data_IF_495116074669
#
_entry.id   IF_495116074669
#
_cell.length_a   1.000
_cell.length_b   1.000
_cell.length_c   1.000
_cell.angle_alpha   90.00
_cell.angle_beta   90.00
_cell.angle_gamma   90.00
#
_symmetry.space_group_name_H-M   'P 1'
#
loop_
_entity.id
_entity.type
_entity.pdbx_description
1 polymer ?
#
# COMPACT_ATOMS: atom_id res chain seq x y z
N UNK A 1 -48.09 39.92 -41.71
CA UNK A 1 -48.24 39.12 -42.99
C UNK A 1 -47.28 39.12 -43.23
N UNK A 2 -46.81 37.85 -43.41
CA UNK A 2 -47.10 36.30 -43.16
C UNK A 2 -46.28 35.57 -43.06
N UNK A 3 -46.34 33.92 -42.43
CA UNK A 3 -45.83 33.20 -41.63
C UNK A 3 -44.77 32.56 -42.39
N UNK A 4 -43.85 31.37 -41.27
CA UNK A 4 -43.59 29.87 -41.68
C UNK A 4 -42.31 29.84 -42.69
N UNK A 5 -41.65 29.00 -42.50
CA UNK A 5 -41.36 27.43 -42.33
C UNK A 5 -39.88 26.55 -41.87
N UNK A 6 -39.85 26.59 -40.21
CA UNK A 6 -38.77 25.03 -40.44
C UNK A 6 -37.78 25.00 -41.24
N UNK A 7 -36.57 24.99 -40.30
CA UNK A 7 -35.41 23.44 -40.44
C UNK A 7 -34.49 23.54 -39.43
N UNK A 8 -34.56 22.41 -38.84
CA UNK A 8 -34.14 21.87 -37.40
C UNK A 8 -32.41 21.46 -38.35
N UNK A 9 -31.46 21.72 -37.60
CA UNK A 9 -30.31 20.74 -38.18
C UNK A 9 -30.15 19.87 -36.92
N UNK A 10 -30.85 18.53 -36.30
CA UNK A 10 -29.84 17.37 -35.57
C UNK A 10 -28.20 17.38 -35.52
N UNK A 11 -27.46 17.73 -34.85
CA UNK A 11 -26.05 17.02 -34.83
C UNK A 11 -25.46 16.84 -33.13
N UNK A 12 -25.57 15.82 -32.99
CA UNK A 12 -24.54 15.45 -31.87
C UNK A 12 -24.58 16.03 -30.25
N UNK A 13 -25.21 15.15 -29.38
CA UNK A 13 -24.62 15.41 -28.70
C UNK A 13 -23.66 14.93 -28.34
N UNK A 14 -22.63 15.97 -27.74
CA UNK A 14 -20.94 15.49 -27.07
C UNK A 14 -21.50 15.36 -25.64
N UNK A 15 -21.18 14.18 -25.76
CA UNK A 15 -21.17 12.88 -24.43
C UNK A 15 -19.99 13.46 -23.81
N UNK A 16 -19.82 14.62 -22.94
CA UNK A 16 -19.45 14.70 -22.26
C UNK A 16 -19.18 14.10 -21.03
N UNK A 17 -19.24 12.88 -20.54
CA UNK A 17 -19.60 11.29 -19.52
C UNK A 17 -18.98 12.19 -18.60
N UNK A 18 -19.84 12.70 -18.10
CA UNK A 18 -19.73 13.34 -16.35
C UNK A 18 -19.01 12.06 -15.80
N UNK A 19 -17.61 12.79 -15.47
CA UNK A 19 -16.77 12.26 -14.81
C UNK A 19 -17.64 12.18 -13.40
N UNK A 20 -17.81 10.81 -13.07
CA UNK A 20 -19.03 10.86 -11.34
C UNK A 20 -18.25 11.66 -10.75
N UNK A 21 -18.77 12.87 -10.16
CA UNK A 21 -17.97 13.44 -9.28
C UNK A 21 -17.86 12.59 -7.98
N UNK A 22 -16.75 11.70 -8.03
CA UNK A 22 -16.45 10.45 -7.12
C UNK A 22 -15.73 11.64 -5.88
N UNK A 23 -16.64 11.80 -5.03
CA UNK A 23 -16.01 12.23 -3.60
C UNK A 23 -14.68 12.07 -3.06
N UNK A 24 -14.11 12.41 -2.46
CA UNK A 24 -13.00 11.97 -1.67
C UNK A 24 -13.31 10.48 -0.69
N UNK A 25 -12.48 9.97 -1.10
CA UNK A 25 -12.80 8.39 -0.04
C UNK A 25 -12.10 8.22 0.62
N UNK A 26 -12.47 7.76 2.14
CA UNK A 26 -11.56 6.65 2.86
C UNK A 26 -11.08 6.19 2.25
N UNK A 27 -10.11 5.12 2.88
CA UNK A 27 -9.64 4.05 2.54
C UNK A 27 -9.96 2.81 1.89
N UNK A 28 -10.94 2.46 3.05
CA UNK A 28 -12.09 1.76 2.15
C UNK A 28 -13.39 1.45 1.48
N UNK A 29 -13.29 2.73 1.29
CA UNK A 29 -14.63 2.63 0.11
C UNK A 29 -13.64 2.78 -1.53
N UNK A 30 -12.34 3.79 -1.44
CA UNK A 30 -11.58 3.66 -2.33
C UNK A 30 -11.16 2.06 -3.08
N UNK A 31 -10.66 1.43 -1.67
CA UNK A 31 -11.00 -0.27 -2.15
C UNK A 31 -11.79 -0.72 -3.05
N UNK A 32 -12.76 -0.45 -2.01
CA UNK A 32 -14.24 -1.19 -2.76
C UNK A 32 -14.47 -0.65 -4.16
N UNK A 33 -14.03 0.70 -4.59
CA UNK A 33 -14.45 1.32 -5.93
C UNK A 33 -13.36 0.47 -6.65
N UNK A 34 -11.70 0.19 -6.10
CA UNK A 34 -10.90 -0.36 -7.43
C UNK A 34 -11.19 -1.34 -7.36
N UNK A 35 -11.25 -2.71 -6.54
CA UNK A 35 -11.83 -3.80 -6.68
C UNK A 35 -12.98 -4.12 -7.21
N UNK A 36 -14.01 -2.83 -7.26
CA UNK A 36 -15.05 -3.52 -8.27
C UNK A 36 -14.45 -3.43 -10.38
N UNK A 37 -13.93 -1.84 -9.70
CA UNK A 37 -13.31 -1.57 -11.36
C UNK A 37 -12.55 -2.81 -11.80
N UNK A 38 -11.42 -3.28 -11.14
CA UNK A 38 -10.52 -3.69 -11.60
C UNK A 38 -10.67 -5.70 -11.36
N UNK A 39 -12.06 -5.81 -10.75
CA UNK A 39 -12.00 -6.89 -10.50
C UNK A 39 -11.03 -8.14 -9.89
N UNK A 40 -9.85 -7.20 -8.89
CA UNK A 40 -8.82 -7.41 -8.36
C UNK A 40 -9.10 -7.29 -6.74
N UNK A 41 -9.24 -8.12 -5.65
CA UNK A 41 -8.95 -7.57 -4.70
C UNK A 41 -8.24 -6.84 -3.87
N UNK A 42 -8.73 -5.23 -3.65
CA UNK A 42 -7.77 -4.61 -3.50
C UNK A 42 -8.12 -4.32 -1.61
N UNK A 43 -6.79 -4.51 -1.15
CA UNK A 43 -6.87 -4.55 0.40
C UNK A 43 -6.54 -2.70 0.56
N UNK A 44 -7.55 -2.15 1.51
CA UNK A 44 -7.46 -0.93 2.06
C UNK A 44 -5.83 -0.27 2.05
N UNK A 45 -4.96 -0.68 2.80
CA UNK A 45 -3.55 -0.63 3.03
C UNK A 45 -2.83 0.06 1.99
N UNK A 46 -3.31 -0.57 0.44
CA UNK A 46 -2.51 -0.58 -0.76
C UNK A 46 -2.62 0.71 -0.97
N UNK A 47 -3.58 1.33 -0.19
CA UNK A 47 -4.14 3.13 -1.11
C UNK A 47 -2.58 3.50 -0.28
N UNK A 48 -1.99 3.64 0.44
CA UNK A 48 -0.82 4.18 1.38
C UNK A 48 0.11 3.94 0.29
N UNK A 49 0.12 2.88 -0.74
CA UNK A 49 1.01 2.64 -1.52
C UNK A 49 1.08 3.49 -2.88
N UNK A 50 -0.27 3.81 -3.17
CA UNK A 50 -1.48 4.32 -4.58
C UNK A 50 -0.40 5.50 -4.27
N UNK A 51 -0.87 6.33 -2.68
CA UNK A 51 -0.50 7.65 -2.51
C UNK A 51 1.07 7.60 -3.04
N UNK A 52 2.13 6.85 -2.29
CA UNK A 52 3.25 6.90 -1.86
C UNK A 52 4.07 7.03 -3.25
N UNK A 53 3.27 6.52 -4.15
CA UNK A 53 3.61 6.34 -5.29
C UNK A 53 3.21 7.83 -6.39
N UNK A 54 2.32 8.32 -5.71
CA UNK A 54 1.63 9.45 -6.06
C UNK A 54 0.53 9.01 -7.27
N UNK A 55 0.48 7.73 -7.45
CA UNK A 55 -0.95 7.32 -8.63
C UNK A 55 -2.35 7.95 -8.00
N UNK A 56 -2.55 7.83 -6.82
CA UNK A 56 -3.66 8.43 -6.06
C UNK A 56 -3.61 9.17 -5.01
N UNK A 57 -3.41 10.68 -5.04
CA UNK A 57 -2.65 11.10 -3.89
C UNK A 57 -3.92 11.16 -3.04
N UNK A 58 -3.66 11.72 -1.53
CA UNK A 58 -4.43 12.13 -0.45
C UNK A 58 -5.15 13.69 -0.87
N UNK A 59 -6.19 13.62 -0.16
CA UNK A 59 -7.20 14.81 -0.74
C UNK A 59 -7.06 15.23 0.75
N UNK A 60 -7.14 15.03 1.84
CA UNK A 60 -7.38 15.66 3.26
C UNK A 60 -7.05 14.44 3.95
N UNK A 61 -7.60 14.70 5.25
CA UNK A 61 -8.14 13.79 6.30
C UNK A 61 -9.85 13.89 6.68
N UNK A 62 -10.08 12.96 7.78
CA UNK A 62 -11.27 12.76 7.85
C UNK A 62 -11.64 12.12 9.39
N UNK A 63 -11.62 12.62 10.58
CA UNK A 63 -11.74 12.21 11.73
C UNK A 63 -10.38 11.63 12.34
N UNK A 64 -9.39 12.29 11.56
CA UNK A 64 -8.05 11.58 11.89
C UNK A 64 -7.57 10.59 10.99
N UNK A 65 -8.67 10.13 10.05
CA UNK A 65 -8.52 8.76 8.44
C UNK A 65 -8.26 10.33 7.49
N UNK A 66 -6.79 9.19 6.41
CA UNK A 66 -6.74 10.06 4.70
C UNK A 66 -7.64 9.62 3.96
N UNK A 67 -8.12 10.48 3.14
CA UNK A 67 -9.29 10.52 2.12
C UNK A 67 -8.66 10.80 1.08
N UNK A 68 -8.82 10.11 0.01
CA UNK A 68 -8.20 9.74 -1.28
C UNK A 68 -8.76 10.71 -1.95
N UNK A 69 -7.91 11.26 -3.32
CA UNK A 69 -8.74 11.89 -4.18
C UNK A 69 -9.52 11.09 -5.17
N UNK A 70 -10.71 11.64 -5.03
CA UNK A 70 -11.84 10.73 -5.75
C UNK A 70 -11.88 10.83 -6.93
N UNK A 71 -11.32 12.13 -8.02
CA UNK A 71 -11.11 12.47 -8.98
C UNK A 71 -9.92 11.59 -9.49
N UNK A 72 -9.00 11.55 -8.61
CA UNK A 72 -7.76 10.37 -9.24
C UNK A 72 -7.69 8.98 -9.01
N UNK A 73 -9.22 8.54 -8.29
CA UNK A 73 -9.64 7.49 -8.10
C UNK A 73 -10.77 6.93 -9.43
N UNK A 74 -11.64 8.26 -9.30
CA UNK A 74 -12.38 7.72 -11.05
C UNK A 74 -11.51 7.91 -12.74
N UNK A 75 -10.42 9.01 -12.45
CA UNK A 75 -9.41 8.64 -13.60
C UNK A 75 -8.17 7.59 -13.55
N UNK A 76 -8.19 6.55 -12.77
CA UNK A 76 -7.08 5.71 -12.41
C UNK A 76 -7.95 4.40 -13.38
N UNK A 77 -6.98 3.89 -14.38
CA UNK A 77 -7.16 3.25 -15.38
C UNK A 77 -5.93 2.17 -15.53
N UNK A 78 -4.79 2.36 -14.65
CA UNK A 78 -3.78 1.47 -14.78
C UNK A 78 -3.50 0.48 -13.84
N UNK A 79 -4.13 -0.82 -14.42
CA UNK A 79 -4.34 -2.24 -13.97
C UNK A 79 -2.89 -2.61 -13.40
N UNK A 80 -1.83 -2.66 -14.55
CA UNK A 80 -0.20 -2.95 -13.86
C UNK A 80 0.16 -2.96 -12.85
N UNK A 81 -0.18 -1.02 -12.63
CA UNK A 81 0.37 -0.18 -11.69
C UNK A 81 -0.43 -0.24 -10.20
N UNK A 82 -1.76 -1.27 -10.55
CA UNK A 82 -2.45 -1.20 -9.46
C UNK A 82 -1.89 -2.26 -8.65
N UNK A 83 -1.78 -3.47 -9.81
CA UNK A 83 -1.06 -5.55 -9.51
C UNK A 83 0.48 -5.10 -8.49
N UNK A 84 1.05 -4.06 -9.51
CA UNK A 84 2.23 -4.05 -8.85
C UNK A 84 2.11 -2.98 -7.72
N UNK A 85 1.27 -2.36 -6.87
CA UNK A 85 1.24 -1.81 -5.77
C UNK A 85 0.40 -2.99 -4.90
N UNK A 86 -0.38 -3.82 -5.27
CA UNK A 86 -0.69 -4.73 -4.63
C UNK A 86 0.31 -5.74 -3.45
N UNK A 87 1.37 -6.09 -4.79
CA UNK A 87 2.56 -7.08 -4.57
C UNK A 87 3.21 -6.02 -3.16
N UNK A 88 3.97 -5.20 -4.06
CA UNK A 88 4.78 -4.30 -3.02
C UNK A 88 4.10 -3.50 -1.90
N UNK A 89 3.13 -3.13 -2.15
CA UNK A 89 2.52 -2.47 -0.75
C UNK A 89 1.68 -3.55 -0.01
N UNK A 90 1.93 -4.87 0.03
CA UNK A 90 1.73 -5.73 0.88
C UNK A 90 2.13 -6.32 2.52
N UNK A 91 0.77 -5.58 3.57
CA UNK A 91 1.65 -5.47 4.78
C UNK A 91 1.87 -6.97 5.57
N UNK A 92 3.11 -7.09 5.70
CA UNK A 92 3.53 -8.40 6.41
C UNK A 92 3.72 -8.24 8.06
N UNK A 93 3.45 -9.27 8.28
CA UNK A 93 3.64 -9.38 9.94
C UNK A 93 5.05 -9.71 9.88
N UNK A 94 5.40 -9.85 11.50
CA UNK A 94 6.97 -9.51 11.52
C UNK A 94 7.56 -11.33 11.23
N UNK A 95 6.59 -12.60 11.66
CA UNK A 95 6.31 -13.89 10.94
C UNK A 95 6.55 -13.71 9.43
N UNK A 96 5.99 -13.74 8.86
CA UNK A 96 5.50 -13.51 7.51
C UNK A 96 6.82 -12.75 6.57
N UNK A 97 7.41 -11.20 7.63
CA UNK A 97 8.63 -10.52 6.85
C UNK A 97 9.88 -11.73 7.05
N UNK A 98 10.13 -12.33 7.66
CA UNK A 98 10.70 -13.29 8.18
C UNK A 98 10.79 -14.54 6.93
N UNK A 99 10.26 -14.76 7.25
CA UNK A 99 9.83 -16.22 6.13
C UNK A 99 10.00 -15.77 4.66
N UNK A 100 9.56 -14.69 4.55
CA UNK A 100 9.70 -13.58 2.81
C UNK A 100 11.32 -13.82 2.72
N UNK A 101 12.36 -13.02 3.77
CA UNK A 101 13.40 -12.88 3.41
C UNK A 101 14.14 -14.58 4.25
N UNK A 102 13.26 -15.22 4.35
CA UNK A 102 14.02 -16.74 4.75
C UNK A 102 14.98 -16.92 5.36
N UNK A 103 14.63 -15.88 6.45
CA UNK A 103 15.80 -15.98 7.77
C UNK A 103 15.15 -16.16 9.28
N UNK A 104 15.25 -16.15 10.21
CA UNK A 104 14.54 -16.36 11.53
C UNK A 104 13.41 -15.16 12.32
N UNK A 105 12.73 -15.47 12.28
CA UNK A 105 12.14 -14.49 13.19
C UNK A 105 12.68 -13.25 14.10
N UNK A 106 13.89 -13.80 14.87
CA UNK A 106 14.76 -13.05 15.63
C UNK A 106 15.75 -12.00 14.90
N UNK A 107 16.07 -12.27 13.86
CA UNK A 107 16.82 -11.54 12.81
C UNK A 107 15.90 -10.48 12.29
N UNK A 108 14.89 -10.15 12.47
CA UNK A 108 13.99 -8.92 11.97
C UNK A 108 14.13 -7.87 13.23
N UNK A 109 14.07 -8.42 14.48
CA UNK A 109 14.49 -7.46 15.64
C UNK A 109 16.08 -6.82 15.47
N UNK A 110 17.03 -7.39 14.33
CA UNK A 110 18.52 -6.91 14.33
C UNK A 110 18.39 -6.16 13.05
N UNK A 111 17.69 -6.71 11.89
CA UNK A 111 17.49 -5.39 10.88
C UNK A 111 16.83 -4.23 11.32
N UNK A 112 15.49 -4.16 12.65
CA UNK A 112 14.63 -2.93 13.09
C UNK A 112 15.75 -2.06 13.74
N UNK A 113 16.77 -3.00 15.03
CA UNK A 113 17.55 -2.56 15.71
C UNK A 113 18.51 -1.89 14.90
N UNK A 114 19.33 -2.40 13.70
CA UNK A 114 20.08 -1.75 12.64
C UNK A 114 19.88 -0.84 12.11
N UNK A 115 18.67 -0.16 11.79
CA UNK A 115 17.61 0.96 11.37
C UNK A 115 17.93 0.44 9.49
N UNK A 116 17.97 -0.73 9.36
CA UNK A 116 17.99 -1.49 8.05
C UNK A 116 16.57 -1.81 7.53
N UNK A 117 15.72 -1.90 8.40
CA UNK A 117 14.65 -2.05 8.51
C UNK A 117 13.57 -1.31 9.27
N UNK A 118 12.68 -0.72 9.03
CA UNK A 118 11.80 0.11 9.52
C UNK A 118 10.11 -0.41 9.42
N UNK A 119 9.82 -0.33 10.44
CA UNK A 119 7.88 -1.03 10.50
C UNK A 119 7.04 0.57 9.74
N UNK A 120 6.42 -0.03 8.64
CA UNK A 120 5.50 0.66 7.85
C UNK A 120 4.55 1.04 9.00
N UNK A 121 3.99 0.11 9.60
CA UNK A 121 2.77 0.60 10.63
C UNK A 121 2.24 -0.26 11.64
N UNK A 122 2.18 -0.54 12.49
CA UNK A 122 1.69 -0.46 13.99
C UNK A 122 -0.31 -1.22 13.88
N UNK A 123 -0.62 -2.21 14.29
CA UNK A 123 -2.04 -2.77 14.02
C UNK A 123 -2.16 -3.30 15.81
N UNK A 124 -3.35 -3.47 16.30
CA UNK A 124 -3.41 -3.59 17.30
C UNK A 124 -4.61 -5.07 17.06
N UNK A 125 -4.37 -6.42 17.86
CA UNK A 125 -5.26 -7.33 17.53
C UNK A 125 -6.53 -6.90 17.89
N UNK A 126 -7.49 -7.19 17.37
CA UNK A 126 -9.01 -6.94 16.96
C UNK A 126 -9.60 -7.56 18.66
N UNK A 127 -8.76 -8.52 18.68
CA UNK A 127 -8.96 -9.45 20.35
C UNK A 127 -8.86 -7.87 21.56
N UNK A 128 -8.41 -7.58 21.43
CA UNK A 128 -7.65 -6.76 22.05
C UNK A 128 -8.13 -5.22 22.52
N UNK A 129 -8.46 -4.69 23.50
CA UNK A 129 -8.69 -3.11 23.75
C UNK A 129 -7.24 -2.48 22.79
N UNK A 130 -6.94 -1.58 22.52
CA UNK A 130 -6.31 -0.53 22.06
C UNK A 130 -5.02 -0.42 23.01
N UNK A 131 -5.57 -0.25 24.11
CA UNK A 131 -4.95 0.48 25.52
C UNK A 131 -4.41 -1.06 25.91
N UNK A 132 -4.24 -2.28 26.08
CA UNK A 132 -3.89 -3.83 26.65
C UNK A 132 -3.21 -4.45 25.39
N UNK A 133 -3.48 -4.23 24.32
CA UNK A 133 -2.48 -4.96 23.15
C UNK A 133 -0.99 -4.43 22.95
N UNK A 134 -0.37 -5.50 22.78
CA UNK A 134 0.72 -5.36 22.07
C UNK A 134 0.80 -4.71 20.64
N UNK A 135 0.95 -3.34 20.29
CA UNK A 135 1.17 -3.07 18.63
C UNK A 135 2.22 -4.09 18.06
N UNK A 136 1.69 -5.00 16.78
CA UNK A 136 2.06 -5.71 16.19
C UNK A 136 2.84 -4.63 14.83
N UNK A 137 4.23 -4.79 14.94
CA UNK A 137 4.60 -4.17 13.55
C UNK A 137 4.63 -4.82 12.44
N UNK A 138 3.86 -4.27 11.22
CA UNK A 138 4.02 -4.62 9.91
C UNK A 138 4.79 -3.68 9.01
N UNK A 139 5.08 -4.58 8.25
CA UNK A 139 6.27 -4.39 7.34
C UNK A 139 6.03 -4.40 5.52
N UNK A 140 6.21 -3.54 5.09
CA UNK A 140 6.04 -3.15 3.58
C UNK A 140 6.63 -4.45 2.71
N UNK A 141 6.10 -5.41 1.93
CA UNK A 141 6.54 -6.13 0.82
C UNK A 141 7.99 -5.70 0.41
N UNK A 142 8.05 -4.36 -0.61
CA UNK A 142 8.76 -3.75 -1.23
C UNK A 142 9.62 -3.26 -0.57
N UNK A 143 9.44 -2.66 0.93
CA UNK A 143 10.82 -3.18 1.80
C UNK A 143 11.84 -3.34 1.71
N UNK A 144 11.11 -4.99 1.82
CA UNK A 144 11.69 -6.28 2.42
C UNK A 144 12.52 -6.95 1.48
N UNK A 145 11.59 -6.39 -0.61
CA UNK A 145 12.40 -6.73 -1.81
C UNK A 145 13.84 -5.91 -1.80
N UNK A 146 13.57 -4.40 -1.46
CA UNK A 146 14.43 -3.18 -1.76
C UNK A 146 15.87 -3.36 -0.57
N UNK A 147 15.25 -4.32 0.34
CA UNK A 147 16.44 -4.64 1.53
C UNK A 147 17.10 -6.17 0.85
N UNK A 148 16.26 -6.60 0.14
CA UNK A 148 16.94 -7.95 -0.51
C UNK A 148 17.84 -7.42 -1.74
N UNK A 149 17.52 -6.34 -2.63
CA UNK A 149 18.47 -6.13 -3.25
C UNK A 149 19.30 -4.88 -3.08
N UNK A 150 19.68 -4.46 -1.80
CA UNK A 150 20.51 -3.38 -1.72
C UNK A 150 21.82 -3.96 -0.84
N UNK A 151 22.86 -3.84 -1.33
CA UNK A 151 24.12 -4.84 -1.18
C UNK A 151 24.70 -3.93 0.55
N UNK A 152 25.65 -4.83 1.00
CA UNK A 152 26.11 -4.71 1.93
C UNK A 152 25.28 -6.15 3.41
N UNK A 153 24.67 -6.81 2.54
CA UNK A 153 24.24 -8.29 3.98
C UNK A 153 24.48 -9.11 3.17
N UNK A 154 25.05 -9.88 3.10
CA UNK A 154 25.22 -11.53 3.00
C UNK A 154 24.12 -12.66 3.24
N UNK A 155 23.52 -12.36 2.59
CA UNK A 155 22.42 -13.06 3.08
C UNK A 155 22.52 -14.54 2.57
N UNK A 156 23.23 -15.29 2.28
CA UNK A 156 23.42 -16.35 1.93
C UNK A 156 24.27 -16.78 2.99
N UNK A 157 24.94 -16.07 3.74
CA UNK A 157 25.40 -16.63 5.19
C UNK A 157 24.36 -16.16 6.33
N UNK A 158 23.36 -15.27 5.96
CA UNK A 158 22.83 -15.20 7.22
C UNK A 158 21.71 -16.58 7.36
N UNK A 159 21.43 -16.50 5.83
CA UNK A 159 20.53 -17.86 5.88
C UNK A 159 20.94 -19.43 6.38
N UNK A 160 22.32 -19.11 6.15
CA UNK A 160 22.96 -20.60 6.55
C UNK A 160 23.78 -21.11 7.83
N UNK A 161 22.91 -19.49 8.33
CA UNK A 161 23.14 -19.96 10.07
C UNK A 161 22.48 -20.70 11.21
N UNK A 162 23.22 -22.17 11.53
CA UNK A 162 22.79 -23.25 12.03
C UNK A 162 22.12 -22.78 13.51
N UNK A 163 20.67 -23.54 13.69
CA UNK A 163 20.24 -22.89 15.11
C UNK A 163 21.44 -23.07 16.03
N UNK A 164 21.02 -21.84 17.15
CA UNK A 164 21.87 -21.34 18.41
C UNK A 164 22.75 -21.14 18.16
N UNK A 165 23.61 -20.70 16.80
CA UNK A 165 24.45 -19.68 16.77
C UNK A 165 24.05 -18.43 16.45
N UNK A 166 25.00 -17.34 16.57
CA UNK A 166 24.65 -16.11 16.06
C UNK A 166 24.91 -15.35 14.98
N UNK A 167 23.28 -14.89 14.40
CA UNK A 167 23.48 -14.02 12.99
C UNK A 167 24.35 -13.13 12.67
N UNK A 168 25.10 -13.09 11.34
CA UNK A 168 25.84 -12.16 11.04
C UNK A 168 25.30 -10.55 11.28
N UNK A 169 23.57 -10.48 11.46
CA UNK A 169 22.82 -9.26 11.36
C UNK A 169 23.15 -8.55 13.33
N UNK A 170 23.39 -9.87 13.76
CA UNK A 170 23.55 -9.59 14.94
C UNK A 170 24.51 -8.70 15.61
N UNK A 171 25.33 -8.39 14.15
CA UNK A 171 27.04 -8.30 14.30
C UNK A 171 26.54 -6.36 13.48
N UNK A 172 25.56 -5.93 13.10
CA UNK A 172 25.39 -4.38 12.61
C UNK A 172 25.16 -3.40 13.94
N UNK A 173 25.88 -2.46 13.47
CA UNK A 173 25.67 -1.24 14.51
C UNK A 173 24.35 -0.92 14.66
N UNK A 174 23.91 -0.72 15.51
CA UNK A 174 23.17 -0.08 16.30
C UNK A 174 22.77 1.59 15.42
N UNK A 175 21.84 1.57 14.76
CA UNK A 175 20.69 3.13 14.59
C UNK A 175 21.07 4.15 15.50
N UNK A 176 22.28 4.73 16.27
CA UNK A 176 21.94 5.41 17.11
C UNK A 176 21.00 7.03 16.44
#
# INVERSE_FOLDING_TARGET
MTNTTTTHPTVATDSGEAAEDVPNLGAHRAAELLTDRFGINVDPDILIELARTGLIPTAGTYKGHQLYNGQALAAFTDRDALERACDVGRLLTRDQAAAHLRIRTCDIAHLVRSGRLTPATYVCSSQQPRSWGPQVPLYRAGDLEELLAAPGIDWEAVRATPAGRRSPLAALPTRT
#
